data_IF_276863783091
#
_entry.id   IF_276863783091
#
_cell.length_a   1.000
_cell.length_b   1.000
_cell.length_c   1.000
_cell.angle_alpha   90.00
_cell.angle_beta   90.00
_cell.angle_gamma   90.00
#
_symmetry.space_group_name_H-M   'P 1'
#
loop_
_entity.id
_entity.type
_entity.pdbx_description
1 polymer ?
#
# COMPACT_ATOMS: atom_id res chain seq x y z
N UNK A 1 -7.87 2.89 -0.35
CA UNK A 1 -6.65 2.27 -1.15
C UNK A 1 -6.92 0.75 -0.87
N UNK A 2 -6.87 0.25 -2.09
CA UNK A 2 -6.96 -1.21 -2.13
C UNK A 2 -5.44 -2.09 -2.11
N UNK A 3 -5.68 -2.99 -1.17
CA UNK A 3 -4.82 -3.65 -0.19
C UNK A 3 -5.08 -4.81 -0.68
N UNK A 4 -3.68 -5.34 -1.41
CA UNK A 4 -3.29 -6.93 -1.65
C UNK A 4 -2.83 -7.44 -0.69
N UNK A 5 -3.06 -9.00 -0.43
CA UNK A 5 -2.83 -9.61 0.74
C UNK A 5 -2.64 -11.04 0.21
N UNK A 6 -1.20 -11.40 0.26
CA UNK A 6 -0.93 -12.05 -0.30
C UNK A 6 -0.13 -13.64 0.36
N UNK A 7 -0.39 -14.50 0.95
CA UNK A 7 -0.50 -16.03 1.51
C UNK A 7 0.06 -16.78 1.16
N UNK A 8 1.71 -17.21 1.69
CA UNK A 8 2.37 -18.02 0.54
C UNK A 8 2.87 -19.12 1.82
N UNK A 9 3.19 -20.45 1.10
CA UNK A 9 4.27 -21.74 1.54
C UNK A 9 4.96 -21.96 0.91
N UNK A 10 6.24 -22.15 1.74
CA UNK A 10 7.37 -22.93 0.92
C UNK A 10 8.07 -23.28 1.87
N UNK A 11 8.97 -24.37 1.40
CA UNK A 11 9.90 -25.21 1.89
C UNK A 11 10.98 -25.50 1.36
N UNK A 12 12.15 -25.91 1.54
CA UNK A 12 13.35 -25.48 1.42
C UNK A 12 14.48 -27.12 2.20
N UNK A 13 15.06 -28.12 1.27
CA UNK A 13 16.16 -28.71 1.67
C UNK A 13 17.46 -28.34 1.85
N UNK A 14 18.24 -28.59 2.44
CA UNK A 14 19.77 -28.61 1.78
C UNK A 14 21.02 -29.83 2.69
N UNK A 15 21.59 -30.06 1.63
CA UNK A 15 22.73 -31.15 2.00
C UNK A 15 24.23 -30.49 2.05
N UNK A 16 25.02 -30.98 2.55
CA UNK A 16 26.58 -31.02 2.74
C UNK A 16 27.42 -32.28 2.77
N UNK A 17 28.53 -31.96 2.29
CA UNK A 17 29.59 -33.45 2.36
C UNK A 17 30.74 -32.35 2.80
N UNK A 18 31.25 -32.43 3.90
CA UNK A 18 32.84 -31.43 4.71
C UNK A 18 33.70 -32.85 4.33
N UNK A 19 33.41 -33.90 4.54
CA UNK A 19 34.71 -34.90 4.20
C UNK A 19 34.17 -36.33 3.81
N UNK A 20 34.90 -37.46 3.67
CA UNK A 20 34.49 -39.00 2.71
C UNK A 20 32.91 -39.33 4.09
N UNK A 21 33.48 -38.80 5.34
CA UNK A 21 32.45 -40.00 6.14
C UNK A 21 31.48 -38.58 7.09
N UNK A 22 31.67 -37.08 6.59
CA UNK A 22 30.85 -36.24 7.22
C UNK A 22 29.70 -35.66 6.03
N UNK A 23 28.80 -36.35 6.47
CA UNK A 23 27.51 -35.86 5.64
C UNK A 23 26.32 -35.10 6.71
N UNK A 24 25.73 -33.95 5.99
CA UNK A 24 24.74 -33.05 6.74
C UNK A 24 23.80 -33.40 6.36
N UNK A 25 22.50 -33.00 6.50
CA UNK A 25 21.52 -32.26 6.19
C UNK A 25 20.20 -31.76 6.89
N UNK A 26 19.44 -30.63 5.99
CA UNK A 26 18.63 -29.76 7.09
C UNK A 26 17.61 -29.92 5.81
N UNK A 27 16.23 -29.56 6.43
CA UNK A 27 14.84 -29.06 6.04
C UNK A 27 14.70 -28.19 6.77
N UNK A 28 13.38 -26.95 5.96
CA UNK A 28 12.87 -26.12 6.77
C UNK A 28 11.19 -25.85 5.85
N UNK A 29 10.29 -25.82 6.94
CA UNK A 29 9.42 -25.49 6.16
C UNK A 29 8.78 -23.88 6.36
N UNK A 30 8.29 -22.60 5.71
CA UNK A 30 7.85 -21.34 6.15
C UNK A 30 6.49 -21.30 6.02
N UNK A 31 5.74 -19.77 6.65
CA UNK A 31 4.65 -19.64 6.19
C UNK A 31 4.83 -18.45 6.08
N UNK A 32 4.30 -16.95 5.09
CA UNK A 32 4.91 -15.92 4.92
C UNK A 32 3.27 -15.09 4.78
N UNK A 33 3.45 -14.05 4.57
CA UNK A 33 2.19 -12.76 4.83
C UNK A 33 2.70 -11.96 4.06
N UNK A 34 2.15 -11.43 2.74
CA UNK A 34 2.55 -10.04 2.38
C UNK A 34 1.59 -9.45 2.18
N UNK A 35 1.23 -7.90 2.86
CA UNK A 35 0.48 -6.89 2.54
C UNK A 35 1.15 -6.08 1.79
N UNK A 36 0.32 -5.24 0.85
CA UNK A 36 0.88 -4.22 0.32
C UNK A 36 -0.09 -3.54 -0.61
N UNK A 37 -0.05 -2.28 -0.48
CA UNK A 37 -0.90 -1.39 -1.27
C UNK A 37 -0.66 -1.65 -2.83
N UNK A 38 -2.09 -2.00 -3.70
CA UNK A 38 -1.72 -2.12 -4.48
C UNK A 38 -2.59 -1.12 -5.89
N UNK A 39 -3.34 -0.01 -5.52
CA UNK A 39 -3.92 0.72 -6.12
C UNK A 39 -4.77 2.10 -4.86
N UNK A 40 -4.86 2.87 -5.30
CA UNK A 40 -5.90 3.95 -5.16
C UNK A 40 -6.97 4.27 -5.85
N UNK A 41 -8.16 3.80 -5.32
CA UNK A 41 -9.19 4.91 -6.21
C UNK A 41 -9.45 6.22 -6.06
N UNK A 42 -9.81 7.28 -7.06
CA UNK A 42 -9.76 8.74 -6.43
C UNK A 42 -11.38 8.46 -7.50
N UNK A 43 -11.89 9.76 -6.23
CA UNK A 43 -13.38 10.19 -6.56
C UNK A 43 -13.05 11.49 -6.89
N UNK A 44 -13.61 12.27 -7.78
CA UNK A 44 -13.41 13.39 -7.72
C UNK A 44 -14.66 14.19 -9.11
N UNK A 45 -15.31 15.09 -7.93
CA UNK A 45 -16.58 15.35 -8.39
C UNK A 45 -17.65 14.11 -9.36
N UNK A 46 -17.27 13.85 -10.52
CA UNK A 46 -18.39 12.62 -11.13
C UNK A 46 -17.66 11.87 -12.08
N UNK A 47 -16.06 11.92 -11.68
CA UNK A 47 -14.87 11.23 -12.42
C UNK A 47 -14.57 10.41 -11.16
N UNK A 48 -14.34 8.80 -11.44
CA UNK A 48 -13.37 8.02 -10.95
C UNK A 48 -12.48 7.40 -11.42
N UNK A 49 -11.25 7.56 -11.09
CA UNK A 49 -9.92 7.02 -11.29
C UNK A 49 -9.42 6.34 -10.99
N UNK A 50 -8.86 5.04 -11.07
CA UNK A 50 -7.88 3.97 -10.29
C UNK A 50 -6.45 4.08 -10.96
N UNK A 51 -6.19 4.82 -9.51
CA UNK A 51 -4.36 4.81 -9.88
C UNK A 51 -3.67 3.16 -9.46
N UNK A 52 -3.01 2.67 -9.79
CA UNK A 52 -2.60 1.34 -9.89
C UNK A 52 -1.06 1.52 -9.31
N UNK A 53 -0.45 0.63 -7.98
CA UNK A 53 0.77 1.21 -7.73
C UNK A 53 1.71 -0.03 -7.86
N UNK A 54 1.54 -0.77 -8.74
CA UNK A 54 1.78 -2.06 -9.56
C UNK A 54 3.52 -2.17 -10.12
N UNK A 55 3.90 -0.96 -10.70
CA UNK A 55 5.25 -0.29 -11.45
C UNK A 55 6.37 0.42 -9.75
N UNK A 56 7.23 0.15 -10.03
CA UNK A 56 8.32 0.80 -9.39
C UNK A 56 8.17 2.25 -9.68
N UNK A 57 8.44 3.13 -9.04
CA UNK A 57 8.51 4.60 -8.93
C UNK A 57 6.66 5.19 -9.41
N UNK A 58 5.83 3.69 -9.42
CA UNK A 58 4.09 4.87 -9.28
C UNK A 58 4.26 5.51 -7.92
N UNK A 59 4.36 5.14 -7.21
CA UNK A 59 4.12 6.14 -5.78
C UNK A 59 4.38 7.01 -5.56
N UNK A 60 6.36 7.29 -6.18
CA UNK A 60 6.83 8.26 -6.30
C UNK A 60 6.39 9.30 -7.46
N UNK A 61 5.62 8.87 -8.30
CA UNK A 61 5.27 9.95 -9.54
C UNK A 61 3.64 10.20 -9.11
N UNK A 62 2.53 9.18 -8.23
CA UNK A 62 1.86 9.97 -7.41
C UNK A 62 1.77 11.04 -7.02
N UNK A 63 2.35 11.02 -5.81
CA UNK A 63 3.47 12.02 -4.57
C UNK A 63 3.44 13.33 -5.52
N UNK A 64 4.43 13.09 -6.61
CA UNK A 64 4.69 14.49 -7.48
C UNK A 64 3.85 14.97 -8.15
N UNK A 65 2.42 14.15 -8.59
CA UNK A 65 0.92 15.06 -9.02
C UNK A 65 -0.06 15.38 -7.75
N UNK A 66 0.23 14.82 -6.60
CA UNK A 66 -0.84 15.06 -5.95
C UNK A 66 -0.53 16.47 -5.43
N UNK A 67 0.44 17.63 -5.50
CA UNK A 67 0.67 18.93 -5.36
C UNK A 67 -0.06 19.31 -6.43
N UNK A 68 -0.32 19.19 -7.36
CA UNK A 68 -0.90 19.44 -8.57
C UNK A 68 -2.96 19.35 -8.42
N UNK A 69 -3.32 18.11 -7.84
CA UNK A 69 -4.11 18.19 -7.52
C UNK A 69 -5.04 18.84 -6.42
N UNK A 70 -4.40 19.07 -5.21
CA UNK A 70 -3.89 19.75 -3.93
C UNK A 70 -4.53 21.14 -4.74
N UNK A 71 -3.37 21.97 -5.41
CA UNK A 71 -3.34 23.40 -5.84
C UNK A 71 -4.77 23.64 -6.59
N UNK A 72 -5.31 22.54 -7.18
CA UNK A 72 -6.73 22.66 -8.06
C UNK A 72 -8.00 22.75 -7.34
N UNK A 73 -7.75 22.36 -5.68
CA UNK A 73 -8.62 22.28 -4.45
C UNK A 73 -9.11 24.00 -4.76
N UNK A 74 -10.10 24.17 -4.77
CA UNK A 74 -10.72 25.70 -4.04
C UNK A 74 -10.70 25.65 -3.21
N UNK A 75 -9.87 26.01 -2.10
CA UNK A 75 -10.10 26.27 -0.45
C UNK A 75 -11.48 27.06 -0.58
N UNK A 76 -12.66 25.42 0.03
CA UNK A 76 -13.64 26.69 0.06
C UNK A 76 -13.87 27.53 1.10
N UNK A 77 -14.04 28.66 1.16
CA UNK A 77 -13.65 29.70 1.88
C UNK A 77 -15.14 29.76 2.02
N UNK A 78 -15.39 29.20 3.48
CA UNK A 78 -16.88 29.64 4.26
C UNK A 78 -17.80 27.76 4.50
N UNK A 79 -17.60 27.66 6.22
CA UNK A 79 -18.84 28.34 6.60
C UNK A 79 -18.41 28.81 7.62
N UNK A 80 -18.34 30.25 7.63
CA UNK A 80 -18.46 30.96 9.16
C UNK A 80 -20.12 30.65 9.78
N UNK A 81 -19.44 30.73 11.15
CA UNK A 81 -20.38 31.51 12.09
C UNK A 81 -21.99 30.31 12.46
N UNK A 82 -22.14 30.10 12.91
CA UNK A 82 -23.91 29.84 13.98
C UNK A 82 -23.10 30.07 15.66
N UNK A 83 -23.08 31.44 15.81
CA UNK A 83 -23.41 32.04 16.63
C UNK A 83 -24.77 32.41 17.17
N UNK A 84 -25.62 31.43 17.70
CA UNK A 84 -27.43 31.40 18.27
C UNK A 84 -27.30 31.27 19.69
N UNK A 85 -27.08 32.94 20.28
CA UNK A 85 -27.55 33.03 21.23
C UNK A 85 -29.01 33.37 21.06
N UNK A 86 -29.90 32.63 21.81
CA UNK A 86 -31.09 33.44 22.31
C UNK A 86 -32.19 32.13 23.32
N UNK A 87 -32.06 32.55 25.07
CA UNK A 87 -33.31 32.42 25.43
C UNK A 87 -34.00 30.86 25.41
N UNK A 88 -33.44 30.61 26.97
CA UNK A 88 -34.31 30.46 27.93
C UNK A 88 -33.67 30.42 29.20
#
# INVERSE_FOLDING_TARGET
PIIEVIFGMGSGTGGGKYASDQEGSGGGIGLGVKARPSAFIVIKEEEVELLSLHKPGSLEKLIEKFPEIMEKFPRKPGKREGKEEKKE
#
